data_IF_549407297991
#
_entry.id   IF_549407297991
#
_cell.length_a   1.000
_cell.length_b   1.000
_cell.length_c   1.000
_cell.angle_alpha   90.00
_cell.angle_beta   90.00
_cell.angle_gamma   90.00
#
_symmetry.space_group_name_H-M   'P 1'
#
loop_
_entity.id
_entity.type
_entity.pdbx_description
1 polymer ?
#
# COMPACT_ATOMS: atom_id res chain seq x y z
N UNK A 1 11.65 -2.37 12.14
CA UNK A 1 11.71 -3.29 11.01
C UNK A 1 13.22 -3.55 10.59
N UNK A 2 13.48 -3.05 10.72
CA UNK A 2 15.39 -4.27 10.32
C UNK A 2 15.62 -5.10 10.78
N UNK A 3 15.70 -5.20 12.28
CA UNK A 3 15.32 -6.86 12.58
C UNK A 3 14.11 -8.12 11.55
N UNK A 4 13.37 -6.87 11.74
CA UNK A 4 12.57 -8.25 11.01
C UNK A 4 12.50 -8.64 9.81
N UNK A 5 13.04 -7.95 8.67
CA UNK A 5 13.57 -8.11 7.44
C UNK A 5 14.80 -8.94 7.23
N UNK A 6 15.94 -8.58 8.07
CA UNK A 6 16.94 -9.90 8.55
C UNK A 6 16.49 -10.84 9.00
N UNK A 7 15.59 -11.06 10.02
CA UNK A 7 15.11 -12.43 10.21
C UNK A 7 14.22 -13.17 9.28
N UNK A 8 13.45 -12.61 8.20
CA UNK A 8 13.23 -13.18 7.04
C UNK A 8 13.87 -13.86 6.27
N UNK A 9 14.98 -12.75 6.03
CA UNK A 9 16.30 -13.32 5.35
C UNK A 9 16.88 -14.45 5.80
N UNK A 10 16.87 -14.39 7.09
CA UNK A 10 17.69 -15.81 7.39
C UNK A 10 17.15 -16.77 7.64
N UNK A 11 15.69 -16.53 7.75
CA UNK A 11 14.70 -17.80 7.31
C UNK A 11 14.38 -18.45 6.01
N UNK A 12 15.17 -17.61 4.80
CA UNK A 12 15.14 -18.38 3.69
C UNK A 12 14.03 -17.63 2.79
N UNK A 13 13.34 -16.92 3.35
CA UNK A 13 12.81 -15.52 2.42
C UNK A 13 13.31 -14.85 1.35
N UNK A 14 13.23 -14.87 -0.01
CA UNK A 14 14.29 -13.86 -0.84
C UNK A 14 12.95 -13.26 -1.55
N UNK A 15 12.03 -13.44 -1.32
CA UNK A 15 10.99 -12.63 -2.27
C UNK A 15 10.31 -11.77 -1.30
N UNK A 16 11.18 -10.62 -0.77
CA UNK A 16 10.30 -9.80 0.09
C UNK A 16 9.79 -8.47 -0.24
N UNK A 17 8.39 -8.11 -0.35
CA UNK A 17 8.31 -7.17 -0.40
C UNK A 17 8.23 -5.71 0.70
N UNK A 18 9.09 -4.36 0.75
CA UNK A 18 8.43 -3.62 1.95
C UNK A 18 8.19 -2.19 1.90
N UNK A 19 7.60 -2.10 2.42
CA UNK A 19 6.49 -0.85 2.38
C UNK A 19 7.55 0.39 3.08
N UNK A 20 7.61 1.86 2.04
CA UNK A 20 8.09 2.96 2.48
C UNK A 20 6.83 3.73 2.77
N UNK A 21 7.14 5.27 3.17
CA UNK A 21 6.32 6.10 3.56
C UNK A 21 7.20 7.32 3.50
N UNK A 22 6.69 8.37 2.04
CA UNK A 22 7.27 8.88 1.96
C UNK A 22 6.56 10.28 2.43
N UNK A 23 6.97 11.75 2.28
CA UNK A 23 6.09 13.09 2.26
C UNK A 23 5.92 13.25 4.02
N UNK A 24 6.78 12.21 4.97
CA UNK A 24 6.45 12.33 6.25
C UNK A 24 6.96 13.45 6.65
N UNK A 25 6.36 14.65 7.77
CA UNK A 25 6.69 15.88 7.16
C UNK A 25 8.14 15.62 8.99
N UNK A 26 7.98 14.59 9.45
CA UNK A 26 9.14 14.24 10.46
C UNK A 26 10.25 13.37 9.82
N UNK A 27 10.28 13.04 8.53
CA UNK A 27 11.23 12.63 7.68
C UNK A 27 12.44 13.54 6.94
N UNK A 28 13.69 13.62 7.09
CA UNK A 28 14.10 14.66 6.37
C UNK A 28 14.57 14.48 5.11
N UNK A 29 15.17 14.95 4.09
CA UNK A 29 15.62 13.93 3.02
C UNK A 29 16.29 13.82 2.99
N UNK A 30 17.37 13.59 3.93
CA UNK A 30 18.77 13.09 4.12
C UNK A 30 18.04 12.27 4.51
N UNK A 31 17.25 11.82 5.70
CA UNK A 31 16.77 10.33 6.41
C UNK A 31 16.19 9.43 5.52
N UNK A 32 15.19 10.17 4.74
CA UNK A 32 14.86 9.34 3.22
C UNK A 32 15.84 8.95 2.50
N UNK A 33 16.99 9.43 1.92
CA UNK A 33 18.35 9.28 1.21
C UNK A 33 18.86 7.44 1.95
N UNK A 34 19.06 7.63 3.31
CA UNK A 34 19.40 6.87 4.10
C UNK A 34 18.62 5.50 4.25
N UNK A 35 17.07 5.96 4.48
CA UNK A 35 16.33 4.76 4.46
C UNK A 35 16.27 4.12 3.07
N UNK A 36 16.39 4.83 2.36
CA UNK A 36 16.76 4.13 0.42
C UNK A 36 17.89 3.18 0.29
N UNK A 37 19.26 3.63 0.54
CA UNK A 37 20.45 3.40 0.67
C UNK A 37 20.24 1.81 1.90
N UNK A 38 19.47 2.01 2.49
CA UNK A 38 19.07 1.14 3.67
C UNK A 38 18.82 -0.43 2.93
N UNK A 39 17.60 -0.49 2.46
CA UNK A 39 16.94 -1.51 1.78
C UNK A 39 17.74 -1.71 0.48
N UNK A 40 18.56 -1.11 -0.51
CA UNK A 40 19.37 -1.36 -1.90
C UNK A 40 20.63 -2.26 -0.86
N UNK A 41 20.79 -1.86 0.11
CA UNK A 41 22.05 -2.79 0.56
C UNK A 41 21.60 -3.92 0.86
N UNK A 42 20.32 -3.89 1.67
CA UNK A 42 19.33 -5.24 2.01
C UNK A 42 19.38 -6.27 1.17
N UNK A 43 19.41 -5.89 -0.15
CA UNK A 43 18.88 -6.53 -1.74
C UNK A 43 17.45 -6.84 -1.89
N UNK A 44 16.87 -5.86 -1.00
CA UNK A 44 15.32 -6.35 -0.98
C UNK A 44 14.66 -6.04 -2.61
N UNK A 45 13.88 -6.99 -3.03
CA UNK A 45 13.61 -6.99 -4.47
C UNK A 45 12.45 -6.23 -4.75
N UNK A 46 11.33 -6.02 -3.93
CA UNK A 46 10.33 -5.54 -4.53
C UNK A 46 9.79 -4.53 -3.12
N UNK A 47 10.08 -2.91 -3.44
CA UNK A 47 9.19 -2.04 -3.07
C UNK A 47 8.23 -1.36 -3.07
N UNK A 48 7.42 -0.93 -2.15
CA UNK A 48 5.80 -0.27 -2.13
C UNK A 48 6.04 1.29 -1.54
N UNK A 49 6.14 2.09 -2.27
CA UNK A 49 6.54 3.67 -1.31
C UNK A 49 5.45 4.17 -1.88
N UNK A 50 4.59 4.81 -0.50
CA UNK A 50 3.78 5.58 -0.36
C UNK A 50 3.45 6.92 0.23
N UNK A 51 3.17 7.65 -0.38
CA UNK A 51 2.89 9.38 -0.32
C UNK A 51 1.95 9.13 1.29
N UNK A 52 2.74 9.93 2.16
CA UNK A 52 1.88 10.17 3.32
C UNK A 52 0.63 11.00 3.26
N UNK A 53 -0.91 10.02 3.32
CA UNK A 53 -1.70 11.18 3.28
C UNK A 53 -2.61 11.23 4.76
N UNK A 54 -3.55 12.54 4.95
CA UNK A 54 -3.51 12.30 6.45
C UNK A 54 -5.14 11.80 5.88
N UNK A 55 -5.66 11.40 6.29
CA UNK A 55 -6.92 10.95 6.61
C UNK A 55 -7.91 11.04 7.53
N UNK A 56 -8.70 11.57 7.58
CA UNK A 56 -10.15 12.56 8.45
C UNK A 56 -10.37 11.02 9.13
N UNK A 57 -10.41 11.84 10.40
CA UNK A 57 -11.00 11.15 11.82
C UNK A 57 -9.65 10.52 12.71
N UNK A 58 -8.32 10.21 12.04
CA UNK A 58 -7.39 9.85 12.39
C UNK A 58 -7.05 10.58 13.82
N UNK A 59 -5.95 9.79 14.89
CA UNK A 59 -5.31 10.82 15.63
C UNK A 59 -4.46 11.62 14.83
N UNK A 60 -3.80 11.78 13.91
CA UNK A 60 -3.16 12.85 13.31
C UNK A 60 -3.57 13.69 12.58
N UNK A 61 -4.60 13.35 11.56
CA UNK A 61 -5.19 15.05 11.60
C UNK A 61 -5.83 15.58 12.64
N UNK A 62 -6.40 15.03 14.01
CA UNK A 62 -6.84 15.81 15.33
C UNK A 62 -5.62 16.62 15.49
N UNK A 63 -4.28 16.09 15.43
CA UNK A 63 -3.32 16.45 16.04
C UNK A 63 -2.88 17.86 14.76
N UNK A 64 -2.62 17.83 13.67
CA UNK A 64 -2.35 18.42 12.40
C UNK A 64 -3.67 19.99 12.75
N UNK A 65 -4.61 19.40 12.75
CA UNK A 65 -5.70 20.45 12.88
C UNK A 65 -5.60 21.28 14.40
N UNK A 66 -5.01 20.90 14.96
CA UNK A 66 -4.66 21.43 16.86
C UNK A 66 -3.36 21.99 16.99
N UNK A 67 -2.54 21.98 15.35
CA UNK A 67 -1.23 22.58 15.59
C UNK A 67 -0.18 21.63 16.32
N UNK A 68 -0.65 20.48 16.83
CA UNK A 68 0.55 19.52 17.38
C UNK A 68 1.12 18.59 16.40
N UNK A 69 0.73 18.62 15.50
CA UNK A 69 1.62 17.98 14.21
C UNK A 69 1.60 19.03 13.22
N UNK A 70 2.67 18.74 12.16
CA UNK A 70 2.56 19.86 11.09
C UNK A 70 2.52 18.82 9.80
N UNK A 71 0.98 19.70 8.89
CA UNK A 71 0.43 19.06 7.74
C UNK A 71 1.43 18.34 6.88
N UNK A 72 1.17 17.49 5.97
CA UNK A 72 2.42 17.06 4.42
C UNK A 72 2.57 18.32 3.95
N UNK A 73 3.30 18.46 3.33
CA UNK A 73 4.01 19.68 2.28
C UNK A 73 4.13 18.80 1.12
N UNK A 74 3.33 19.32 0.18
CA UNK A 74 3.76 18.77 -1.41
C UNK A 74 5.10 18.50 -1.82
N UNK A 75 5.32 20.03 -1.69
CA UNK A 75 6.72 20.13 -2.31
C UNK A 75 7.67 19.13 -2.11
N UNK A 76 7.81 19.27 -0.45
CA UNK A 76 8.63 18.19 0.06
C UNK A 76 8.50 16.88 0.09
N UNK A 77 7.05 16.26 0.01
CA UNK A 77 7.01 14.65 -0.87
C UNK A 77 7.47 15.01 -2.45
N UNK A 78 7.08 15.94 -3.02
CA UNK A 78 7.57 15.97 -4.86
C UNK A 78 8.91 15.45 -4.33
N UNK A 79 9.81 16.20 -3.90
CA UNK A 79 11.14 16.06 -4.38
C UNK A 79 11.61 14.28 -3.53
N UNK A 80 11.33 14.32 -2.42
CA UNK A 80 11.39 12.89 -1.83
C UNK A 80 10.84 11.59 -2.91
N UNK A 81 10.28 11.91 -3.45
CA UNK A 81 9.41 11.05 -4.89
C UNK A 81 10.30 11.32 -6.00
N UNK A 82 10.66 12.18 -6.30
CA UNK A 82 12.00 12.27 -7.32
C UNK A 82 13.15 11.83 -7.05
N UNK A 83 14.08 11.68 -5.49
CA UNK A 83 14.52 11.76 -5.21
C UNK A 83 14.41 9.35 -5.79
N UNK A 84 13.69 9.00 -4.56
CA UNK A 84 12.89 7.76 -4.76
C UNK A 84 13.27 7.42 -6.49
N UNK A 85 12.39 7.89 -7.03
CA UNK A 85 12.53 7.74 -8.59
C UNK A 85 14.30 7.48 -9.07
N UNK A 86 14.91 8.22 -8.84
CA UNK A 86 16.48 8.47 -9.28
C UNK A 86 17.09 7.18 -8.42
N UNK A 87 16.89 6.93 -7.01
CA UNK A 87 17.81 6.66 -6.76
C UNK A 87 16.98 4.61 -6.87
N UNK A 88 16.19 4.62 -7.33
CA UNK A 88 15.57 3.53 -7.18
C UNK A 88 15.74 2.94 -8.97
N UNK A 89 16.18 3.80 -10.01
CA UNK A 89 16.36 3.28 -11.25
C UNK A 89 18.02 3.13 -11.35
N UNK A 90 18.97 3.61 -10.26
CA UNK A 90 20.38 3.71 -10.19
C UNK A 90 20.57 2.49 -9.60
N UNK A 91 19.31 1.92 -9.14
CA UNK A 91 19.59 0.70 -8.16
C UNK A 91 19.30 -0.63 -8.90
N UNK A 92 18.59 -0.25 -10.20
CA UNK A 92 18.35 -1.29 -11.19
C UNK A 92 16.93 -1.77 -10.71
N UNK A 93 16.04 -1.37 -10.30
CA UNK A 93 14.55 -1.45 -9.88
C UNK A 93 13.74 -0.74 -11.07
N UNK A 94 12.54 -1.32 -11.45
CA UNK A 94 12.01 -1.24 -12.96
C UNK A 94 10.54 -0.57 -11.86
N UNK A 95 10.29 1.09 -12.23
CA UNK A 95 9.09 1.76 -12.18
C UNK A 95 7.81 1.11 -12.66
N UNK A 96 6.97 -0.04 -12.29
CA UNK A 96 6.35 -0.46 -12.80
C UNK A 96 4.89 -0.16 -12.56
N UNK A 97 4.37 0.26 -11.91
CA UNK A 97 3.17 1.05 -11.25
C UNK A 97 2.99 2.46 -10.28
N UNK A 98 2.84 3.31 -10.11
CA UNK A 98 2.39 4.56 -9.09
C UNK A 98 3.64 4.52 -8.09
N UNK A 99 3.18 3.59 -6.98
CA UNK A 99 3.66 3.19 -6.21
C UNK A 99 4.43 1.82 -6.00
N UNK A 100 5.22 1.14 -6.85
CA UNK A 100 6.04 0.08 -6.53
C UNK A 100 6.43 0.13 -7.64
N UNK A 101 7.85 -0.53 -6.96
CA UNK A 101 9.27 -0.67 -7.77
C UNK A 101 9.98 -1.97 -7.64
N UNK A 102 10.35 -2.45 -8.22
CA UNK A 102 11.17 -4.09 -8.46
C UNK A 102 11.84 -4.60 -9.15
N UNK A 103 12.64 -5.45 -8.64
CA UNK A 103 13.88 -5.65 -9.90
C UNK A 103 13.19 -6.82 -10.69
N UNK A 104 13.88 -6.69 -11.79
CA UNK A 104 13.26 -7.71 -12.94
C UNK A 104 12.62 -9.04 -12.66
N UNK A 105 11.62 -9.26 -12.95
CA UNK A 105 10.62 -10.45 -12.60
C UNK A 105 10.66 -10.67 -11.48
N UNK A 106 10.28 -9.32 -10.52
CA UNK A 106 10.43 -9.89 -9.12
C UNK A 106 8.67 -8.78 -9.11
N UNK A 107 7.95 -8.61 -9.67
CA UNK A 107 6.54 -7.99 -8.91
C UNK A 107 5.88 -8.20 -8.09
N UNK A 108 5.20 -7.61 -7.55
CA UNK A 108 4.16 -8.02 -6.47
C UNK A 108 2.88 -8.68 -7.16
N UNK A 109 2.58 -10.10 -7.41
CA UNK A 109 1.42 -10.78 -7.65
C UNK A 109 0.13 -10.16 -7.55
N UNK A 110 0.35 -10.06 -5.95
CA UNK A 110 -1.13 -9.58 -4.92
C UNK A 110 -1.15 -8.23 -5.86
N UNK A 111 -0.88 -7.58 -5.60
CA UNK A 111 -0.67 -5.92 -6.08
C UNK A 111 -1.09 -6.19 -7.80
N UNK A 112 -0.78 -6.63 -8.30
CA UNK A 112 -0.89 -7.10 -9.68
C UNK A 112 -2.24 -7.59 -10.48
N UNK A 113 -3.03 -8.50 -9.11
CA UNK A 113 -3.93 -9.17 -9.76
C UNK A 113 -5.66 -8.02 -9.06
N UNK A 114 -5.22 -6.98 -8.23
CA UNK A 114 -5.72 -5.80 -8.41
C UNK A 114 -6.07 -5.30 -9.75
N UNK A 115 -5.08 -5.10 -10.39
CA UNK A 115 -4.86 -3.95 -11.71
C UNK A 115 -5.49 -4.71 -12.67
N UNK A 116 -5.43 -5.89 -12.78
CA UNK A 116 -6.01 -7.04 -14.03
C UNK A 116 -7.51 -7.47 -13.60
N UNK A 117 -8.05 -6.43 -12.52
CA UNK A 117 -9.59 -7.06 -11.54
C UNK A 117 -9.47 -8.76 -11.82
N UNK A 118 -8.21 -9.62 -11.28
CA UNK A 118 -8.83 -10.64 -11.02
C UNK A 118 -9.70 -11.15 -9.99
N UNK A 119 -10.56 -12.09 -9.38
CA UNK A 119 -11.48 -12.30 -8.30
C UNK A 119 -10.24 -12.52 -6.87
N UNK A 120 -10.98 -12.33 -5.74
CA UNK A 120 -10.37 -12.17 -4.64
C UNK A 120 -11.06 -12.25 -3.62
N UNK A 121 -10.84 -12.88 -2.53
CA UNK A 121 -11.78 -12.88 -1.13
C UNK A 121 -10.99 -12.41 -0.33
N UNK A 122 -11.39 -11.89 0.67
CA UNK A 122 -10.98 -10.78 1.89
C UNK A 122 -11.87 -11.51 2.82
N UNK A 123 -10.46 -11.90 3.89
CA UNK A 123 -11.14 -12.13 5.33
C UNK A 123 -11.24 -11.36 6.42
N UNK A 124 -11.56 -11.21 7.36
CA UNK A 124 -11.54 -10.29 8.38
C UNK A 124 -12.75 -9.39 8.26
N UNK A 125 -12.52 -8.64 9.30
CA UNK A 125 -13.55 -7.31 9.70
C UNK A 125 -12.90 -6.35 8.33
N UNK A 126 -13.60 -5.27 7.99
CA UNK A 126 -13.68 -4.60 6.19
C UNK A 126 -13.05 -5.13 5.48
N UNK A 127 -12.31 -6.33 5.24
CA UNK A 127 -11.90 -6.98 4.11
C UNK A 127 -12.86 -6.69 2.90
N UNK A 128 -12.38 -6.88 1.93
CA UNK A 128 -13.32 -6.47 0.57
C UNK A 128 -12.82 -7.79 0.42
N UNK A 129 -14.03 -8.24 -0.75
CA UNK A 129 -13.85 -9.45 -2.01
C UNK A 129 -14.24 -8.69 -3.41
N UNK A 130 -13.97 -9.43 -4.21
CA UNK A 130 -14.71 -9.34 -5.86
C UNK A 130 -14.56 -10.33 -6.62
N UNK A 131 -15.64 -10.45 -7.45
CA UNK A 131 -15.96 -11.80 -8.49
C UNK A 131 -16.05 -11.33 -9.20
N UNK A 132 -15.70 -9.70 -10.19
CA UNK A 132 -16.06 -9.46 -11.72
C UNK A 132 -17.13 -8.97 -11.13
N UNK A 133 -18.42 -9.45 -11.43
CA UNK A 133 -19.80 -7.81 -11.39
C UNK A 133 -20.47 -7.97 -10.27
N UNK A 134 -19.82 -8.10 -8.72
CA UNK A 134 -19.95 -7.63 -7.54
C UNK A 134 -18.82 -7.30 -6.74
N UNK A 135 -18.51 -6.16 -5.77
CA UNK A 135 -18.05 -6.32 -4.70
C UNK A 135 -18.53 -6.37 -3.44
N UNK A 136 -18.05 -6.76 -2.52
CA UNK A 136 -18.36 -7.14 -1.06
C UNK A 136 -17.68 -6.41 -0.29
N UNK A 137 -17.66 -5.85 1.30
CA UNK A 137 -16.83 -5.65 2.35
C UNK A 137 -17.56 -5.93 3.36
N UNK A 138 -16.63 -6.74 4.39
CA UNK A 138 -17.04 -7.30 5.59
C UNK A 138 -17.59 -5.75 6.51
N UNK A 139 -18.10 -6.11 7.57
CA UNK A 139 -18.19 -5.05 8.47
C UNK A 139 -16.87 -4.96 9.39
N UNK A 140 -17.00 -3.18 9.37
CA UNK A 140 -15.58 -3.01 9.45
C UNK A 140 -15.47 -2.67 11.78
N UNK A 141 -16.64 -3.30 12.18
CA UNK A 141 -15.98 -3.52 13.47
C UNK A 141 -15.74 -4.90 14.01
N UNK A 142 -14.21 -5.15 14.79
CA UNK A 142 -14.40 -6.51 15.17
C UNK A 142 -14.95 -6.95 15.62
N UNK A 143 -15.61 -6.66 16.93
CA UNK A 143 -16.52 -7.05 18.38
C UNK A 143 -17.54 -7.80 17.38
N UNK A 144 -18.50 -6.60 16.26
CA UNK A 144 -19.70 -7.11 16.02
C UNK A 144 -19.63 -8.43 15.00
N UNK A 145 -18.27 -8.68 13.81
CA UNK A 145 -17.63 -9.29 12.71
C UNK A 145 -17.81 -10.63 13.96
N UNK A 146 -16.98 -11.05 14.97
CA UNK A 146 -16.34 -12.26 15.45
C UNK A 146 -17.96 -12.50 15.98
N UNK A 147 -18.87 -11.57 16.42
CA UNK A 147 -20.14 -12.06 17.50
C UNK A 147 -20.55 -12.44 16.35
N UNK A 148 -20.72 -12.01 15.14
CA UNK A 148 -21.58 -12.71 14.00
C UNK A 148 -20.89 -14.13 13.16
N UNK A 149 -20.01 -14.24 13.26
CA UNK A 149 -19.44 -15.44 12.90
C UNK A 149 -19.35 -16.79 13.79
N UNK A 150 -19.73 -16.53 15.30
CA UNK A 150 -20.35 -17.34 16.27
C UNK A 150 -21.57 -17.76 15.98
N UNK A 151 -22.38 -16.98 15.44
CA UNK A 151 -23.93 -17.18 14.96
C UNK A 151 -24.16 -17.78 13.86
N UNK A 152 -22.60 -18.43 13.10
CA UNK A 152 -22.57 -18.81 11.33
C UNK A 152 -22.90 -17.48 10.34
N UNK A 153 -23.30 -16.32 10.48
CA UNK A 153 -23.46 -15.50 9.98
C UNK A 153 -22.14 -15.01 9.50
N UNK A 154 -21.70 -14.47 7.85
CA UNK A 154 -20.96 -13.45 7.27
C UNK A 154 -21.68 -12.12 7.45
N UNK A 155 -21.17 -11.37 8.18
CA UNK A 155 -21.70 -10.19 8.08
C UNK A 155 -21.06 -9.23 7.12
N UNK A 156 -21.61 -8.30 5.85
CA UNK A 156 -20.90 -7.75 5.15
C UNK A 156 -21.94 -7.37 4.31
N UNK A 157 -21.96 -6.27 3.61
CA UNK A 157 -22.19 -5.21 2.35
C UNK A 157 -21.72 -5.99 1.21
N UNK A 158 -22.99 -5.54 0.26
CA UNK A 158 -22.44 -5.47 -1.56
C UNK A 158 -23.00 -4.76 -2.51
N UNK A 159 -22.50 -4.37 -3.51
CA UNK A 159 -22.63 -3.58 -4.50
C UNK A 159 -22.36 -4.78 -6.07
N UNK A 160 -23.61 -4.26 -6.85
CA UNK A 160 -23.58 -4.82 -7.91
C UNK A 160 -23.04 -3.50 -9.06
N UNK A 161 -21.89 -3.86 -9.89
CA UNK A 161 -20.82 -3.68 -10.74
C UNK A 161 -21.70 -2.93 -11.85
N UNK A 162 -22.23 -1.80 -11.88
CA UNK A 162 -23.02 -1.70 -13.47
C UNK A 162 -21.52 -1.43 -14.50
N UNK A 163 -22.67 -1.27 -15.98
CA UNK A 163 -21.08 -1.72 -16.77
C UNK A 163 -20.09 -0.33 -17.36
N UNK A 164 -21.27 0.89 -16.21
CA UNK A 164 -20.15 1.87 -16.61
C UNK A 164 -19.15 2.36 -15.34
N UNK A 165 -19.63 1.32 -14.41
CA UNK A 165 -18.81 1.63 -13.24
C UNK A 165 -17.16 0.54 -13.21
N UNK A 166 -17.59 -0.48 -14.06
CA UNK A 166 -16.19 -0.84 -14.63
C UNK A 166 -15.59 -0.85 -15.42
N UNK A 167 -16.22 -0.09 -16.75
CA UNK A 167 -15.73 0.59 -17.32
C UNK A 167 -14.47 1.72 -17.08
N UNK A 168 -15.15 2.32 -15.88
CA UNK A 168 -14.04 3.71 -15.43
C UNK A 168 -13.22 2.89 -14.47
N UNK A 169 -13.52 1.81 -13.66
CA UNK A 169 -12.31 1.36 -13.07
C UNK A 169 -11.16 0.84 -14.52
N UNK A 170 -11.56 0.37 -14.96
CA UNK A 170 -10.52 -0.62 -16.07
C UNK A 170 -9.76 0.88 -16.55
N UNK A 171 -10.34 1.86 -17.26
CA UNK A 171 -9.94 2.91 -17.63
C UNK A 171 -8.53 3.39 -16.78
N UNK A 172 -9.19 3.28 -15.06
CA UNK A 172 -8.18 4.33 -14.17
C UNK A 172 -7.27 3.27 -13.78
N UNK A 173 -7.07 1.89 -13.55
CA UNK A 173 -6.13 1.18 -13.57
C UNK A 173 -5.47 0.61 -14.55
N UNK A 174 -6.27 0.99 -16.08
CA UNK A 174 -4.90 1.02 -16.92
C UNK A 174 -4.32 2.22 -16.98
N UNK A 175 -4.41 3.44 -16.27
CA UNK A 175 -3.43 4.74 -16.64
C UNK A 175 -2.34 4.68 -15.21
N UNK A 176 -2.25 3.71 -14.83
CA UNK A 176 -1.17 3.57 -14.00
C UNK A 176 0.26 2.71 -14.08
#
# INVERSE_FOLDING_TARGET
ALACIQNAQQAGFENLSVDLIYGSPTTSHHQWAENLLTLVSLKIPHLSCYCLTIEPKTALAHQVKKGAAKPVDDEHAAQQFEHLMAATEHAGYEHYEISNFAKPGRYARHNSSYWKAEPYLGVGPSAHSFNGPTRQWNLANNALYIKSLAEGKVPFEQEILTPAQRYNEYVMTSLR
#
